data_IF_675695379721
#
_entry.id   IF_675695379721
#
_cell.length_a   1.000
_cell.length_b   1.000
_cell.length_c   1.000
_cell.angle_alpha   90.00
_cell.angle_beta   90.00
_cell.angle_gamma   90.00
#
_symmetry.space_group_name_H-M   'P 1'
#
loop_
_entity.id
_entity.type
_entity.pdbx_description
1 polymer ?
#
# COMPACT_ATOMS: atom_id res chain seq x y z
N UNK A 1 35.54 -11.32 5.69
CA UNK A 1 34.97 -10.46 4.28
C UNK A 1 34.15 -9.68 4.74
N UNK A 2 34.35 -8.08 5.02
CA UNK A 2 33.56 -7.52 5.45
C UNK A 2 32.15 -7.14 4.42
N UNK A 3 31.07 -7.39 4.56
CA UNK A 3 30.11 -7.48 3.59
C UNK A 3 29.93 -5.55 3.28
N UNK A 4 30.24 -5.17 1.71
CA UNK A 4 30.12 -4.30 1.30
C UNK A 4 28.47 -3.57 1.79
N UNK A 5 28.50 -3.57 2.65
CA UNK A 5 26.81 -2.74 2.99
C UNK A 5 27.06 -1.10 3.05
N UNK A 6 26.73 -0.61 1.39
CA UNK A 6 26.32 0.28 1.19
C UNK A 6 25.39 1.38 1.45
N UNK A 7 24.11 0.97 2.27
CA UNK A 7 23.52 0.83 2.80
C UNK A 7 22.55 0.41 4.14
N UNK A 8 22.40 1.03 4.77
CA UNK A 8 21.95 -0.14 6.02
C UNK A 8 20.75 -0.98 5.80
N UNK A 9 21.07 -2.12 6.83
CA UNK A 9 20.37 -3.32 6.00
C UNK A 9 18.57 -2.87 6.31
N UNK A 10 18.54 -2.32 7.17
CA UNK A 10 16.66 -1.82 8.05
C UNK A 10 16.42 -1.09 6.70
N UNK A 11 16.84 0.29 6.42
CA UNK A 11 16.92 0.90 5.29
C UNK A 11 16.71 0.26 4.27
N UNK A 12 17.49 -0.27 3.60
CA UNK A 12 17.08 -1.33 2.34
C UNK A 12 16.04 -2.26 1.98
N UNK A 13 15.74 -2.93 3.20
CA UNK A 13 14.74 -3.56 3.48
C UNK A 13 13.43 -2.39 3.40
N UNK A 14 13.12 -1.77 4.50
CA UNK A 14 12.14 -0.88 4.09
C UNK A 14 11.92 0.08 2.53
N UNK A 15 12.93 0.45 2.29
CA UNK A 15 12.93 0.67 0.41
C UNK A 15 12.19 -0.63 -0.26
N UNK A 16 12.61 -1.50 -0.25
CA UNK A 16 12.40 -2.87 -0.90
C UNK A 16 11.12 -2.80 -0.60
N UNK A 17 10.10 -3.14 0.51
CA UNK A 17 8.90 -3.45 1.10
C UNK A 17 7.92 -2.12 0.49
N UNK A 18 8.08 -1.18 -0.11
CA UNK A 18 7.55 0.20 -0.55
C UNK A 18 6.97 -0.49 -1.59
N UNK A 19 7.61 -1.06 -2.12
CA UNK A 19 6.65 -1.71 -3.54
C UNK A 19 5.63 -3.08 -3.39
N UNK A 20 5.69 -3.04 -1.71
CA UNK A 20 5.10 -4.53 -1.46
C UNK A 20 3.40 -3.83 -0.89
N UNK A 21 2.66 -4.50 -0.94
CA UNK A 21 0.87 -3.87 -0.39
C UNK A 21 1.12 -4.07 1.08
N UNK A 22 -0.13 -3.48 1.34
CA UNK A 22 0.19 -4.30 3.34
C UNK A 22 -0.29 -5.01 3.43
N UNK A 23 -0.26 -5.84 4.70
CA UNK A 23 -0.58 -6.96 5.06
C UNK A 23 -2.08 -6.96 4.76
N UNK A 24 -2.44 -8.28 4.57
CA UNK A 24 -3.92 -8.94 4.48
C UNK A 24 -3.87 -10.21 5.49
N UNK A 25 -5.16 -9.91 6.37
CA UNK A 25 -5.64 -11.26 7.17
C UNK A 25 -5.86 -12.15 6.13
N UNK A 26 -6.01 -13.18 7.18
CA UNK A 26 -6.26 -14.30 6.27
C UNK A 26 -7.94 -14.81 6.00
N UNK A 27 -8.38 -14.10 6.58
CA UNK A 27 -10.07 -14.02 6.32
C UNK A 27 -10.62 -13.14 5.30
N UNK A 28 -9.70 -12.28 4.33
CA UNK A 28 -10.20 -11.29 3.44
C UNK A 28 -9.31 -11.83 1.91
N UNK A 29 -10.08 -11.34 1.00
CA UNK A 29 -10.02 -11.97 -0.40
C UNK A 29 -8.22 -11.46 -0.85
N UNK A 30 -8.11 -10.85 0.09
CA UNK A 30 -6.62 -10.07 -1.18
C UNK A 30 -5.49 -10.60 -0.34
N UNK A 31 -3.86 -10.51 -1.28
CA UNK A 31 -2.93 -11.07 -0.75
C UNK A 31 -2.09 -10.53 0.04
N UNK A 32 -1.21 -11.11 1.03
CA UNK A 32 -0.56 -10.72 2.09
C UNK A 32 0.99 -10.10 1.48
N UNK A 33 1.09 -8.84 1.29
CA UNK A 33 2.73 -8.48 1.01
C UNK A 33 3.05 -9.13 -0.69
N UNK A 34 2.28 -8.72 -1.54
CA UNK A 34 3.07 -9.16 -2.56
C UNK A 34 3.00 -8.07 -3.42
N UNK A 35 3.87 -7.56 -4.46
CA UNK A 35 4.11 -6.44 -5.41
C UNK A 35 3.17 -5.82 -5.79
N UNK A 36 2.97 -4.07 -5.98
CA UNK A 36 2.10 -3.71 -5.89
C UNK A 36 1.11 -3.67 -7.42
N UNK A 37 1.86 -4.64 -8.37
CA UNK A 37 1.77 -4.58 -9.73
C UNK A 37 0.74 -5.81 -9.96
N UNK A 38 0.88 -6.44 -8.77
CA UNK A 38 -0.12 -7.85 -8.94
C UNK A 38 -1.36 -8.01 -9.35
N UNK A 39 -2.23 -9.06 -9.75
CA UNK A 39 -3.47 -8.77 -10.29
C UNK A 39 -4.33 -7.58 -9.22
N UNK A 40 -5.17 -6.54 -10.05
CA UNK A 40 -6.13 -5.85 -9.15
C UNK A 40 -7.27 -6.50 -8.90
N UNK A 41 -7.94 -6.40 -7.54
CA UNK A 41 -9.02 -6.78 -7.56
C UNK A 41 -10.46 -5.15 -7.63
N UNK A 42 -10.77 -5.42 -8.49
CA UNK A 42 -11.44 -3.77 -8.80
C UNK A 42 -13.39 -4.54 -8.04
N UNK A 43 -13.75 -3.83 -7.21
CA UNK A 43 -15.39 -3.31 -7.19
C UNK A 43 -16.24 -3.35 -7.93
N UNK A 44 -17.36 -3.86 -7.86
CA UNK A 44 -18.28 -4.20 -9.83
C UNK A 44 -18.75 -2.22 -9.62
N UNK A 45 -19.07 -1.52 -8.23
CA UNK A 45 -19.50 -0.38 -8.25
C UNK A 45 -18.33 0.63 -8.32
N UNK A 46 -16.99 0.28 -8.78
CA UNK A 46 -15.58 1.16 -8.67
C UNK A 46 -15.22 0.98 -10.30
N UNK A 47 -15.77 -0.46 -10.81
CA UNK A 47 -15.20 -0.95 -12.40
C UNK A 47 -15.23 0.41 -13.58
N UNK A 48 -16.70 1.20 -13.61
CA UNK A 48 -16.36 2.28 -14.24
C UNK A 48 -14.76 3.42 -14.24
N UNK A 49 -14.95 3.64 -12.42
CA UNK A 49 -13.61 4.70 -12.86
C UNK A 49 -11.90 3.80 -12.64
N UNK A 50 -12.23 2.30 -12.50
CA UNK A 50 -10.84 1.75 -12.53
C UNK A 50 -10.31 0.97 -14.13
N UNK A 51 -11.60 0.95 -15.05
CA UNK A 51 -11.41 -0.25 -15.74
C UNK A 51 -10.06 0.01 -16.82
N UNK A 52 -10.00 1.36 -16.75
CA UNK A 52 -8.42 1.65 -17.20
C UNK A 52 -7.31 1.69 -16.41
N UNK A 53 -6.42 1.21 -16.33
CA UNK A 53 -5.37 1.54 -14.83
C UNK A 53 -4.56 2.75 -15.40
N UNK A 54 -3.88 3.48 -14.44
CA UNK A 54 -3.11 4.72 -14.66
C UNK A 54 -1.70 4.82 -15.79
N UNK A 55 -1.92 3.63 -15.74
CA UNK A 55 -0.49 3.94 -16.61
C UNK A 55 -0.59 3.05 -17.68
N UNK A 56 0.33 2.47 -18.28
CA UNK A 56 0.56 1.30 -19.13
C UNK A 56 -0.97 1.22 -20.33
N UNK A 57 -0.77 2.38 -20.76
CA UNK A 57 -1.96 2.45 -22.34
C UNK A 57 -2.88 2.15 -21.02
N UNK A 58 -3.66 2.03 -20.51
CA UNK A 58 -4.81 1.39 -19.54
C UNK A 58 -4.71 0.29 -19.32
N UNK A 59 -3.62 -0.37 -19.17
CA UNK A 59 -3.58 -1.74 -18.91
C UNK A 59 -2.82 -1.85 -17.66
N UNK A 60 -3.40 -2.92 -16.24
CA UNK A 60 -2.82 -3.87 -15.25
C UNK A 60 -1.80 -4.31 -15.43
N UNK A 61 -0.72 -4.31 -15.41
CA UNK A 61 0.65 -5.20 -15.86
C UNK A 61 -0.04 -6.52 -15.77
N UNK A 62 -0.80 -7.21 -14.41
CA UNK A 62 -0.96 -8.42 -14.41
C UNK A 62 -2.07 -8.95 -14.01
N UNK A 63 -3.39 -7.96 -15.17
CA UNK A 63 -4.48 -8.14 -15.15
C UNK A 63 -5.38 -7.55 -13.82
N UNK A 64 -6.70 -7.85 -14.04
CA UNK A 64 -7.65 -7.57 -12.91
C UNK A 64 -8.73 -8.40 -13.34
N UNK A 65 -9.53 -8.67 -11.87
CA UNK A 65 -11.00 -9.35 -11.76
C UNK A 65 -11.74 -8.48 -11.11
N UNK A 66 -12.92 -8.41 -11.52
CA UNK A 66 -14.15 -7.85 -10.98
C UNK A 66 -14.83 -8.54 -9.74
N UNK A 67 -15.18 -7.81 -8.92
CA UNK A 67 -16.10 -8.32 -7.70
C UNK A 67 -16.88 -7.75 -8.13
N UNK A 68 -18.35 -8.82 -8.08
CA UNK A 68 -19.52 -8.08 -8.43
C UNK A 68 -20.30 -8.89 -6.86
N UNK A 69 -21.18 -8.15 -6.02
CA UNK A 69 -21.88 -8.57 -5.02
C UNK A 69 -22.74 -10.02 -5.56
N UNK A 70 -23.41 -10.28 -4.54
CA UNK A 70 -24.14 -11.40 -4.99
C UNK A 70 -25.84 -10.89 -5.43
N UNK A 71 -26.38 -9.71 -4.55
CA UNK A 71 -27.32 -9.02 -4.78
C UNK A 71 -27.47 -8.00 -5.78
N UNK A 72 -25.92 -7.56 -6.91
CA UNK A 72 -25.87 -6.59 -7.62
C UNK A 72 -26.06 -8.28 -9.08
N UNK A 73 -25.21 -8.85 -8.83
CA UNK A 73 -25.17 -10.13 -10.20
C UNK A 73 -26.49 -10.45 -9.69
N UNK A 74 -27.22 -10.98 -9.16
CA UNK A 74 -28.80 -11.98 -9.23
C UNK A 74 -29.90 -10.76 -9.63
N UNK A 75 -29.48 -9.46 -9.62
CA UNK A 75 -30.55 -8.50 -10.20
C UNK A 75 -30.40 -8.76 -11.61
N UNK A 76 -31.39 -8.98 -12.47
CA UNK A 76 -31.79 -8.79 -14.06
C UNK A 76 -31.84 -7.97 -14.71
N UNK A 77 -31.38 -6.67 -13.77
CA UNK A 77 -31.48 -4.80 -14.40
C UNK A 77 -29.92 -4.34 -14.68
N UNK A 78 -29.04 -5.02 -13.97
CA UNK A 78 -27.56 -5.14 -13.82
C UNK A 78 -27.20 -6.16 -14.87
N UNK A 79 -27.58 -7.34 -14.87
CA UNK A 79 -27.28 -8.42 -16.05
C UNK A 79 -26.60 -7.96 -17.37
N UNK A 80 -28.10 -7.29 -17.92
CA UNK A 80 -27.59 -6.57 -19.37
C UNK A 80 -26.38 -5.12 -19.41
N UNK A 81 -25.89 -4.83 -18.12
CA UNK A 81 -24.80 -3.87 -18.34
C UNK A 81 -23.41 -4.46 -18.00
N UNK A 82 -23.69 -5.86 -17.62
CA UNK A 82 -22.40 -6.76 -17.24
C UNK A 82 -21.99 -7.31 -18.50
N UNK A 83 -23.10 -7.69 -19.86
CA UNK A 83 -22.54 -7.82 -21.16
C UNK A 83 -22.00 -6.56 -21.96
N UNK A 84 -22.86 -5.52 -21.98
CA UNK A 84 -22.17 -4.01 -22.34
C UNK A 84 -20.76 -3.71 -21.88
N UNK A 85 -20.18 -4.04 -20.54
CA UNK A 85 -18.72 -4.16 -19.88
C UNK A 85 -17.78 -5.13 -20.07
N UNK A 86 -17.94 -5.62 -21.30
CA UNK A 86 -17.37 -7.04 -21.49
C UNK A 86 -17.02 -8.13 -20.04
N UNK A 87 -17.79 -7.76 -19.13
CA UNK A 87 -17.88 -8.25 -17.74
C UNK A 87 -18.35 -9.54 -17.71
N UNK A 88 -17.53 -10.96 -17.60
CA UNK A 88 -18.11 -12.38 -18.37
C UNK A 88 -17.84 -13.01 -16.79
N UNK A 89 -18.81 -13.87 -16.49
CA UNK A 89 -18.75 -15.10 -15.21
C UNK A 89 -17.43 -15.86 -15.09
N UNK A 90 -16.20 -15.82 -14.76
CA UNK A 90 -15.38 -16.93 -14.46
C UNK A 90 -14.64 -16.80 -15.86
N UNK A 91 -14.46 -15.37 -16.14
CA UNK A 91 -13.63 -14.85 -17.23
C UNK A 91 -12.67 -13.98 -16.59
N UNK A 92 -13.46 -12.89 -15.96
CA UNK A 92 -13.16 -11.49 -15.77
C UNK A 92 -13.64 -10.92 -14.65
N UNK A 93 -14.83 -11.79 -14.08
CA UNK A 93 -15.94 -11.38 -13.24
C UNK A 93 -16.24 -12.47 -12.49
N UNK A 94 -15.89 -12.46 -10.86
CA UNK A 94 -16.39 -12.97 -9.60
C UNK A 94 -17.75 -12.74 -9.07
N UNK A 95 -18.74 -13.24 -8.48
CA UNK A 95 -19.03 -13.13 -7.58
C UNK A 95 -18.87 -13.03 -6.07
N UNK A 96 -18.21 -12.20 -5.29
CA UNK A 96 -18.44 -12.22 -4.28
C UNK A 96 -18.77 -12.35 -2.41
N UNK A 97 -19.09 -12.98 -2.18
CA UNK A 97 -19.83 -13.80 -0.73
C UNK A 97 -18.85 -12.79 -0.15
N UNK A 98 -19.60 -11.96 1.14
CA UNK A 98 -18.88 -11.66 2.09
C UNK A 98 -19.50 -11.45 3.38
N UNK A 99 -20.58 -11.77 3.33
CA UNK A 99 -21.64 -11.83 4.41
C UNK A 99 -22.35 -13.08 4.76
N UNK A 100 -23.10 -13.51 5.94
CA UNK A 100 -23.67 -14.47 5.96
C UNK A 100 -25.34 -14.68 5.14
N UNK A 101 -25.93 -13.41 5.51
CA UNK A 101 -26.64 -12.69 4.88
C UNK A 101 -27.03 -12.97 3.40
N UNK A 102 -25.62 -12.84 2.52
CA UNK A 102 -25.46 -12.73 1.22
C UNK A 102 -25.60 -14.10 0.68
N UNK A 103 -24.91 -15.28 1.54
CA UNK A 103 -24.46 -16.80 1.69
C UNK A 103 -25.86 -17.29 1.50
N UNK A 104 -27.00 -17.33 2.63
CA UNK A 104 -28.60 -17.53 2.82
C UNK A 104 -28.93 -17.28 1.45
N UNK A 105 -29.05 -15.95 1.07
CA UNK A 105 -29.94 -14.96 -0.16
C UNK A 105 -29.62 -15.68 -1.02
N UNK A 106 -28.88 -15.62 -1.53
CA UNK A 106 -28.37 -16.36 -2.68
C UNK A 106 -27.26 -17.43 -2.87
N UNK A 107 -28.26 -18.43 -2.95
CA UNK A 107 -27.39 -20.19 -2.97
C UNK A 107 -26.69 -19.98 -4.07
N UNK A 108 -25.31 -20.26 -3.88
CA UNK A 108 -24.20 -21.03 -4.95
C UNK A 108 -25.32 -21.67 -6.03
N UNK A 109 -25.17 -21.10 -7.75
CA UNK A 109 -26.33 -22.36 -8.43
C UNK A 109 -25.22 -23.16 -8.71
N UNK A 110 -26.04 -24.34 -9.25
CA UNK A 110 -25.56 -25.83 -9.71
C UNK A 110 -24.36 -25.79 -10.69
N UNK A 111 -23.72 -26.46 -10.29
CA UNK A 111 -22.33 -26.26 -11.24
C UNK A 111 -21.41 -25.17 -10.90
N UNK A 112 -22.07 -24.03 -10.20
CA UNK A 112 -20.88 -23.21 -10.30
C UNK A 112 -19.02 -24.13 -8.95
N UNK A 113 -18.38 -23.73 -9.57
CA UNK A 113 -16.92 -23.48 -8.62
C UNK A 113 -15.98 -22.21 -8.28
N UNK A 114 -15.70 -22.74 -6.71
CA UNK A 114 -14.70 -21.71 -6.10
C UNK A 114 -13.86 -21.54 -7.23
N UNK A 115 -13.73 -19.82 -7.35
CA UNK A 115 -12.35 -19.27 -8.13
C UNK A 115 -11.01 -19.91 -7.91
N UNK A 116 -10.09 -20.33 -8.80
CA UNK A 116 -8.60 -21.09 -8.69
C UNK A 116 -7.39 -20.48 -9.27
N UNK A 117 -7.87 -19.65 -9.94
CA UNK A 117 -6.88 -18.48 -10.78
C UNK A 117 -7.16 -17.20 -11.20
N UNK A 118 -5.90 -16.62 -10.66
CA UNK A 118 -5.90 -15.27 -10.68
C UNK A 118 -5.69 -14.49 -11.97
N UNK A 119 -5.63 -15.28 -13.03
CA UNK A 119 -5.54 -14.80 -14.47
C UNK A 119 -6.89 -15.51 -15.38
N UNK A 120 -7.53 -14.98 -16.04
CA UNK A 120 -8.58 -15.51 -17.16
C UNK A 120 -7.84 -16.42 -18.15
N UNK A 121 -8.87 -17.62 -17.74
CA UNK A 121 -10.06 -17.65 -17.30
C UNK A 121 -9.99 -18.07 -15.44
N UNK A 122 -10.94 -17.40 -14.73
CA UNK A 122 -10.48 -17.72 -13.64
C UNK A 122 -10.99 -19.21 -12.29
N UNK A 123 -11.02 -20.21 -13.42
CA UNK A 123 -11.19 -21.57 -13.26
C UNK A 123 -12.27 -21.33 -11.71
N UNK A 124 -13.16 -20.66 -12.15
CA UNK A 124 -14.64 -20.74 -10.85
C UNK A 124 -15.17 -19.64 -11.06
N UNK A 125 -16.69 -19.28 -10.78
CA UNK A 125 -17.62 -18.42 -11.12
C UNK A 125 -17.76 -17.62 -9.47
N UNK A 126 -17.11 -18.05 -8.56
CA UNK A 126 -17.57 -17.06 -7.20
C UNK A 126 -16.41 -16.88 -6.52
N UNK A 127 -16.65 -16.84 -5.40
CA UNK A 127 -15.29 -16.52 -4.02
C UNK A 127 -16.12 -16.26 -2.83
N UNK A 128 -15.58 -16.41 -1.63
CA UNK A 128 -16.53 -16.15 -0.44
C UNK A 128 -15.17 -16.27 0.46
N UNK A 129 -15.41 -15.30 1.32
CA UNK A 129 -14.86 -14.33 2.71
C UNK A 129 -15.78 -14.16 3.71
N UNK A 130 -16.29 -15.27 4.05
CA UNK A 130 -17.25 -14.98 5.32
C UNK A 130 -16.59 -15.12 6.56
N UNK A 131 -16.77 -14.27 7.90
CA UNK A 131 -15.54 -15.12 8.82
C UNK A 131 -17.38 -15.22 10.08
N UNK A 132 -16.80 -15.89 11.02
CA UNK A 132 -17.40 -16.73 12.16
C UNK A 132 -18.07 -15.15 12.26
N UNK A 133 -19.41 -15.99 12.88
CA UNK A 133 -20.35 -14.79 14.00
C UNK A 133 -20.17 -15.78 15.11
N UNK A 134 -20.40 -14.68 16.42
CA UNK A 134 -20.63 -15.16 17.55
C UNK A 134 -21.59 -15.86 17.57
N UNK A 135 -22.35 -16.13 17.33
CA UNK A 135 -23.74 -17.42 17.10
C UNK A 135 -23.48 -18.57 17.07
N UNK A 136 -23.71 -19.97 18.05
CA UNK A 136 -23.24 -20.80 17.99
C UNK A 136 -23.64 -21.79 16.55
N UNK A 137 -22.84 -22.45 16.45
CA UNK A 137 -22.72 -23.44 15.08
C UNK A 137 -22.38 -22.92 13.80
N UNK A 138 -22.15 -21.24 13.64
CA UNK A 138 -22.04 -21.04 12.61
C UNK A 138 -20.19 -20.92 11.91
N UNK A 139 -19.54 -21.57 11.32
CA UNK A 139 -18.13 -21.48 11.34
C UNK A 139 -17.82 -20.87 10.28
N UNK A 140 -16.82 -20.58 9.59
CA UNK A 140 -16.05 -19.67 8.60
C UNK A 140 -16.19 -20.18 7.54
N UNK A 141 -16.84 -19.25 6.47
CA UNK A 141 -16.68 -19.77 4.81
C UNK A 141 -16.00 -19.62 4.09
N UNK A 142 -14.56 -19.89 3.82
CA UNK A 142 -13.70 -19.63 2.62
C UNK A 142 -13.46 -20.38 2.03
N UNK A 143 -14.23 -19.93 0.90
CA UNK A 143 -13.66 -20.64 -0.80
C UNK A 143 -13.31 -19.58 -1.89
N UNK A 144 -12.45 -20.61 -2.48
CA UNK A 144 -11.44 -20.02 -3.36
C UNK A 144 -10.45 -19.60 -2.75
N UNK A 145 -9.04 -19.28 -3.70
CA UNK A 145 -7.79 -18.82 -3.27
C UNK A 145 -7.13 -19.52 -1.70
N UNK A 146 -7.92 -20.51 -1.45
CA UNK A 146 -7.79 -21.17 -0.25
C UNK A 146 -6.02 -22.08 0.25
N UNK A 147 -5.28 -22.54 -1.03
CA UNK A 147 -4.07 -23.25 -0.83
C UNK A 147 -3.11 -22.50 -0.92
N UNK A 148 -2.05 -22.97 0.11
CA UNK A 148 -0.97 -22.37 0.26
C UNK A 148 0.02 -21.28 -0.12
N UNK A 149 -0.55 -21.67 -1.75
CA UNK A 149 0.00 -21.18 -2.95
C UNK A 149 -0.53 -20.26 -3.51
N UNK A 150 -1.61 -20.18 -3.14
CA UNK A 150 -2.90 -19.49 -3.65
C UNK A 150 -3.56 -18.88 -2.69
N UNK A 151 -2.90 -18.38 -1.75
CA UNK A 151 -3.83 -17.51 -0.83
C UNK A 151 -3.82 -16.01 -1.07
N UNK A 152 -5.33 -15.61 -1.46
CA UNK A 152 -5.98 -14.50 -1.83
C UNK A 152 -5.71 -14.24 -3.56
N UNK A 153 -6.52 -13.52 -4.24
CA UNK A 153 -6.83 -13.36 -5.31
C UNK A 153 -5.96 -12.37 -5.83
N UNK A 154 -5.42 -10.93 -5.01
CA UNK A 154 -5.13 -10.03 -5.84
C UNK A 154 -4.97 -8.58 -4.80
N UNK A 155 -4.31 -7.89 -5.02
CA UNK A 155 -4.51 -6.45 -4.47
C UNK A 155 -5.43 -5.35 -4.61
N UNK A 156 -5.91 -4.68 -3.63
CA UNK A 156 -6.63 -3.27 -3.85
C UNK A 156 -6.29 -2.84 -4.92
N UNK A 157 -7.66 -2.02 -5.92
CA UNK A 157 -7.20 -1.28 -6.72
C UNK A 157 -6.43 -0.34 -6.38
N UNK A 158 -6.62 0.77 -5.59
CA UNK A 158 -6.21 1.87 -4.77
C UNK A 158 -4.37 1.75 -4.51
N UNK A 159 -3.99 0.25 -4.21
CA UNK A 159 -2.94 0.23 -3.94
C UNK A 159 -2.05 -0.19 -5.18
N UNK A 160 -2.54 -0.43 -6.58
CA UNK A 160 -1.74 -0.45 -7.49
C UNK A 160 -0.53 0.95 -7.78
N UNK A 161 0.47 0.03 -8.51
CA UNK A 161 1.22 1.16 -9.11
C UNK A 161 2.20 -0.11 -9.82
N UNK A 162 2.29 0.52 -10.89
CA UNK A 162 3.28 -0.72 -11.84
C UNK A 162 4.85 -0.05 -11.99
N UNK A 163 5.25 -1.25 -12.21
CA UNK A 163 6.98 -1.94 -12.43
C UNK A 163 7.50 -0.47 -11.98
N UNK A 164 7.58 0.29 -13.56
CA UNK A 164 8.27 1.67 -13.57
C UNK A 164 7.82 2.56 -12.57
N UNK A 165 7.20 2.79 -11.95
CA UNK A 165 6.69 3.68 -10.97
C UNK A 165 6.95 2.79 -9.44
N UNK A 166 6.79 2.05 -9.23
CA UNK A 166 7.75 1.47 -8.26
C UNK A 166 9.25 1.67 -7.94
N UNK A 167 9.63 1.17 -9.22
CA UNK A 167 11.36 2.00 -9.41
C UNK A 167 11.86 3.31 -9.26
N UNK A 168 10.96 3.68 -9.71
CA UNK A 168 10.80 5.69 -9.42
C UNK A 168 10.74 5.73 -7.98
N UNK A 169 9.87 5.66 -7.54
CA UNK A 169 9.55 5.44 -6.01
C UNK A 169 10.80 5.03 -4.94
N UNK A 170 11.20 3.70 -5.30
CA UNK A 170 12.47 3.48 -4.85
C UNK A 170 13.58 4.23 -4.55
N UNK A 171 13.94 4.91 -5.98
CA UNK A 171 15.03 5.72 -6.35
C UNK A 171 15.10 6.41 -5.09
N UNK A 172 13.54 7.12 -5.08
CA UNK A 172 13.05 8.74 -4.90
C UNK A 172 13.10 8.99 -2.80
N UNK A 173 12.44 7.37 -2.65
CA UNK A 173 12.99 7.01 -1.17
C UNK A 173 14.64 7.25 -0.73
N UNK A 174 15.05 6.22 -1.27
CA UNK A 174 16.75 6.43 -1.59
C UNK A 174 17.32 7.75 -1.43
N UNK A 175 16.97 8.35 -2.20
CA UNK A 175 17.29 10.05 -2.52
C UNK A 175 17.18 10.25 -1.29
N UNK A 176 15.96 10.71 -0.54
CA UNK A 176 15.54 11.32 0.33
C UNK A 176 16.16 10.80 1.91
N UNK A 177 17.05 9.15 1.87
CA UNK A 177 17.04 9.12 3.19
C UNK A 177 18.75 9.32 2.97
N UNK A 178 19.14 9.67 1.88
CA UNK A 178 20.24 10.35 1.71
C UNK A 178 20.42 11.63 1.95
N UNK A 179 19.43 12.37 2.12
CA UNK A 179 19.14 13.95 1.91
C UNK A 179 18.65 14.36 3.66
N UNK A 180 18.52 13.26 4.38
CA UNK A 180 18.73 13.37 6.19
C UNK A 180 19.62 14.60 6.78
N UNK A 181 19.62 15.03 7.45
CA UNK A 181 20.38 16.33 7.64
C UNK A 181 21.95 15.61 8.36
N UNK A 182 21.62 14.98 8.75
CA UNK A 182 23.01 14.02 10.08
C UNK A 182 23.16 12.55 9.39
N UNK A 183 23.28 12.27 8.30
CA UNK A 183 23.26 11.53 7.28
C UNK A 183 24.78 11.75 7.66
N UNK A 184 25.96 12.12 7.89
CA UNK A 184 27.45 11.60 8.40
C UNK A 184 27.52 11.59 9.65
N UNK A 185 26.69 11.39 10.80
CA UNK A 185 26.58 11.37 11.69
C UNK A 185 26.40 9.77 11.87
N UNK A 186 25.49 9.07 10.94
CA UNK A 186 24.70 7.56 11.08
C UNK A 186 25.96 6.96 10.41
N UNK A 187 27.06 7.71 9.04
CA UNK A 187 27.94 6.97 8.44
C UNK A 187 28.69 6.42 9.44
N UNK A 188 29.40 7.15 10.62
CA UNK A 188 29.88 7.38 11.79
C UNK A 188 29.77 6.40 12.74
N UNK A 189 28.55 6.37 13.21
CA UNK A 189 28.28 5.77 14.16
C UNK A 189 27.81 4.12 13.67
N UNK A 190 27.74 4.17 12.38
CA UNK A 190 27.43 2.50 11.74
C UNK A 190 28.81 2.22 11.22
N UNK A 191 29.52 2.77 11.43
CA UNK A 191 31.09 2.07 10.45
C UNK A 191 30.95 1.90 9.27
N UNK A 192 30.05 2.53 8.63
CA UNK A 192 29.89 2.60 7.11
C UNK A 192 31.32 2.79 6.35
N UNK A 193 31.72 2.32 4.90
CA UNK A 193 32.93 2.81 4.31
C UNK A 193 32.17 4.16 3.46
N UNK A 194 32.87 5.43 4.00
CA UNK A 194 32.82 6.68 3.74
C UNK A 194 32.66 6.68 1.99
N UNK A 195 33.80 5.78 1.31
CA UNK A 195 33.76 6.29 0.02
C UNK A 195 33.11 5.34 -0.56
N UNK A 196 32.68 4.20 -0.11
CA UNK A 196 30.94 3.24 -0.69
C UNK A 196 30.30 4.02 -0.95
N UNK A 197 29.73 4.89 0.49
CA UNK A 197 28.61 5.64 0.94
C UNK A 197 28.55 6.61 -0.31
N UNK A 198 29.47 7.08 -0.62
CA UNK A 198 30.02 8.58 -1.49
C UNK A 198 29.71 8.25 -2.94
N UNK A 199 29.98 6.61 -3.25
CA UNK A 199 29.53 6.45 -4.60
C UNK A 199 28.06 6.07 -4.66
N UNK A 200 27.68 5.43 -3.74
CA UNK A 200 26.24 5.08 -3.86
C UNK A 200 25.49 6.46 -3.98
N UNK A 201 25.78 7.60 -2.80
CA UNK A 201 24.85 8.75 -3.09
C UNK A 201 25.38 9.41 -4.71
N UNK A 202 26.23 9.27 -4.80
CA UNK A 202 26.26 10.03 -6.33
C UNK A 202 25.14 8.94 -7.14
N UNK A 203 25.76 7.89 -7.11
CA UNK A 203 24.68 7.21 -8.22
C UNK A 203 23.22 7.11 -8.20
N UNK A 204 22.69 7.82 -6.81
CA UNK A 204 21.10 7.24 -6.54
C UNK A 204 21.11 9.22 -6.54
N UNK A 205 21.91 9.93 -6.96
CA UNK A 205 21.34 11.52 -7.10
C UNK A 205 21.36 11.34 -8.59
N UNK A 206 22.10 10.77 -9.47
CA UNK A 206 22.45 10.68 -10.92
C UNK A 206 21.02 9.80 -11.54
N UNK A 207 20.85 8.99 -11.04
CA UNK A 207 19.38 8.40 -11.20
C UNK A 207 18.06 8.53 -10.87
N UNK A 208 17.88 9.62 -9.59
CA UNK A 208 16.96 10.85 -9.57
C UNK A 208 16.52 11.89 -10.68
N UNK A 209 17.97 12.88 -10.61
CA UNK A 209 17.93 13.52 -11.98
C UNK A 209 17.78 12.70 -13.47
N UNK A 210 18.30 11.96 -13.53
CA UNK A 210 18.29 11.16 -14.83
C UNK A 210 16.35 10.98 -15.06
N UNK A 211 15.64 10.27 -13.46
CA UNK A 211 14.27 10.37 -13.99
C UNK A 211 13.22 11.78 -13.30
N UNK A 212 14.23 12.75 -13.35
CA UNK A 212 13.17 14.14 -12.67
C UNK A 212 12.62 13.82 -11.15
N UNK A 213 13.31 13.19 -10.37
CA UNK A 213 12.58 12.72 -8.53
C UNK A 213 13.41 13.68 -7.71
N UNK A 214 14.26 14.47 -8.20
CA UNK A 214 14.68 15.55 -7.37
C UNK A 214 14.37 16.56 -7.69
N UNK A 215 13.39 17.18 -8.00
CA UNK A 215 12.86 18.34 -8.20
C UNK A 215 12.46 18.91 -6.92
N UNK A 216 13.38 20.10 -6.44
CA UNK A 216 13.37 20.73 -5.13
C UNK A 216 12.06 21.41 -4.66
N UNK A 217 11.62 22.44 -5.83
CA UNK A 217 10.20 23.04 -5.79
C UNK A 217 9.17 21.89 -5.52
N UNK A 218 8.90 20.82 -6.36
CA UNK A 218 7.77 19.69 -5.77
C UNK A 218 8.31 19.30 -4.70
N UNK A 219 9.56 18.78 -4.44
CA UNK A 219 9.43 18.14 -3.18
C UNK A 219 9.20 18.77 -1.69
N UNK A 220 9.41 20.56 -1.61
CA UNK A 220 9.22 21.37 -0.81
C UNK A 220 7.41 21.50 -0.67
N UNK A 221 7.11 21.68 -2.21
CA UNK A 221 5.50 21.85 -1.92
C UNK A 221 4.80 20.32 -1.56
N UNK A 222 4.80 20.00 -1.59
CA UNK A 222 4.37 17.99 -1.34
C UNK A 222 5.06 17.87 0.43
N UNK A 223 5.55 18.73 1.09
CA UNK A 223 6.09 18.44 2.28
C UNK A 223 6.89 17.29 2.71
N UNK A 224 8.34 17.41 1.51
CA UNK A 224 9.10 16.16 1.75
C UNK A 224 10.22 16.52 2.22
N UNK A 225 10.92 17.76 2.10
CA UNK A 225 12.03 18.11 2.20
C UNK A 225 11.52 19.74 2.79
N UNK A 226 12.38 20.22 3.68
CA UNK A 226 12.65 22.19 3.98
C UNK A 226 13.09 22.26 2.59
N UNK A 227 13.26 23.77 2.83
CA UNK A 227 13.88 24.79 2.37
C UNK A 227 15.63 25.05 1.81
N UNK A 228 16.15 24.12 2.81
CA UNK A 228 17.54 24.18 2.19
C UNK A 228 17.77 22.52 1.80
N UNK A 229 16.60 21.43 1.56
CA UNK A 229 16.86 20.30 1.05
C UNK A 229 17.27 19.47 1.90
N UNK A 230 16.47 19.13 2.80
CA UNK A 230 16.91 17.96 4.12
C UNK A 230 15.29 17.55 4.29
N UNK A 231 15.45 16.04 4.10
CA UNK A 231 14.24 15.64 4.21
C UNK A 231 13.38 15.72 5.64
N UNK A 232 12.16 16.01 6.07
CA UNK A 232 11.19 16.20 6.72
C UNK A 232 10.06 15.44 6.94
N UNK A 233 9.75 15.13 8.14
CA UNK A 233 7.84 14.62 8.44
C UNK A 233 7.13 15.05 7.69
N UNK A 234 5.99 14.85 6.96
CA UNK A 234 4.97 15.92 6.47
C UNK A 234 4.31 16.54 7.17
N UNK A 235 3.98 15.86 8.04
CA UNK A 235 2.95 16.30 9.15
C UNK A 235 3.81 17.09 10.27
N UNK A 236 4.18 16.61 10.76
CA UNK A 236 5.38 17.92 11.78
C UNK A 236 6.07 18.74 10.95
N UNK A 237 6.83 18.29 10.20
CA UNK A 237 8.00 19.48 9.54
C UNK A 237 9.18 19.54 10.16
N UNK A 238 8.86 18.72 11.15
CA UNK A 238 10.74 18.03 11.49
C UNK A 238 11.39 17.20 11.09
N UNK A 239 12.84 17.71 10.52
CA UNK A 239 13.61 16.73 10.48
C UNK A 239 13.76 15.06 10.78
N UNK A 240 13.74 14.64 9.81
CA UNK A 240 13.84 13.31 9.44
C UNK A 240 15.61 12.66 10.14
N UNK A 241 15.40 12.00 10.95
CA UNK A 241 16.83 11.36 11.49
C UNK A 241 17.39 10.25 10.81
N UNK A 242 18.33 10.26 10.35
CA UNK A 242 18.48 8.88 9.62
C UNK A 242 18.63 7.57 10.28
N UNK A 243 19.22 7.86 12.14
CA UNK A 243 19.38 6.61 13.01
C UNK A 243 18.31 6.30 13.15
N UNK A 244 16.77 7.44 12.96
CA UNK A 244 15.52 6.96 12.91
C UNK A 244 15.07 5.58 12.50
N UNK A 245 15.71 5.75 10.93
CA UNK A 245 15.15 4.25 10.15
C UNK A 245 15.74 2.90 10.66
N UNK A 246 16.57 3.36 11.88
CA UNK A 246 17.30 1.62 12.19
C UNK A 246 17.03 1.70 13.60
N UNK A 247 16.62 2.75 14.51
CA UNK A 247 16.21 2.10 16.07
C UNK A 247 14.85 2.09 16.13
N UNK A 248 14.47 1.43 17.06
CA UNK A 248 13.17 1.02 17.12
C UNK A 248 12.31 1.66 18.21
N UNK A 249 10.97 1.92 17.72
CA UNK A 249 10.05 2.79 19.03
C UNK A 249 10.91 2.48 20.71
N UNK A 250 10.75 3.53 21.33
CA UNK A 250 10.86 3.48 22.35
C UNK A 250 9.14 2.68 22.91
N UNK A 251 9.24 1.54 24.09
CA UNK A 251 8.21 1.21 24.57
C UNK A 251 7.80 2.02 25.47
N UNK A 252 6.30 2.29 25.96
CA UNK A 252 6.30 2.90 27.32
C UNK A 252 6.24 1.45 28.10
N UNK A 253 6.57 2.28 29.70
CA UNK A 253 6.78 1.37 30.45
C UNK A 253 5.29 0.07 30.80
N UNK A 254 5.67 -1.25 30.99
CA UNK A 254 4.25 -1.99 31.30
C UNK A 254 3.31 -1.85 30.26
N UNK A 255 3.91 -2.02 28.73
CA UNK A 255 2.73 -1.80 27.69
C UNK A 255 4.23 -2.77 26.74
N UNK A 256 4.97 -3.22 26.85
CA UNK A 256 6.06 -3.65 26.42
C UNK A 256 5.32 -4.83 25.40
N UNK A 257 5.64 -4.85 24.36
CA UNK A 257 4.90 -5.91 23.08
C UNK A 257 6.64 -6.88 22.56
N UNK A 258 6.78 -8.18 23.12
CA UNK A 258 7.62 -8.66 22.72
C UNK A 258 7.51 -8.93 20.94
N UNK A 259 9.20 -8.65 20.95
CA UNK A 259 9.32 -8.69 19.37
C UNK A 259 9.19 -7.34 18.36
N UNK A 260 9.02 -6.05 18.95
CA UNK A 260 8.52 -4.73 18.54
C UNK A 260 9.39 -4.52 17.51
N UNK A 261 9.18 -4.79 16.10
CA UNK A 261 9.75 -4.73 14.73
C UNK A 261 9.77 -3.24 14.36
N UNK A 262 8.90 -2.44 14.77
CA UNK A 262 8.51 -0.80 14.47
C UNK A 262 9.71 -0.29 14.68
N UNK A 263 10.33 0.78 13.52
CA UNK A 263 11.32 1.62 14.04
C UNK A 263 10.44 3.35 13.87
N UNK A 264 11.32 4.37 14.65
CA UNK A 264 10.74 5.59 14.49
C UNK A 264 10.43 6.07 13.39
N UNK A 265 10.91 5.72 12.10
CA UNK A 265 10.52 6.32 10.70
C UNK A 265 9.68 5.22 9.65
N UNK A 266 9.04 5.83 9.13
CA UNK A 266 7.87 5.09 8.06
C UNK A 266 7.48 5.31 7.01
N UNK A 267 7.15 4.20 5.86
CA UNK A 267 7.10 5.42 4.82
C UNK A 267 5.58 5.68 4.87
N UNK A 268 5.34 7.68 4.17
CA UNK A 268 4.32 8.45 4.60
C UNK A 268 4.29 8.84 3.13
N UNK A 269 2.44 8.19 3.14
CA UNK A 269 1.49 8.90 1.88
C UNK A 269 1.40 10.08 2.38
N UNK A 270 1.60 11.33 1.05
CA UNK A 270 1.85 12.38 1.83
C UNK A 270 0.07 12.98 1.06
N UNK A 271 -0.78 12.84 0.23
CA UNK A 271 -2.02 11.95 0.04
C UNK A 271 -2.37 10.17 0.07
N UNK A 272 -3.65 9.91 1.00
CA UNK A 272 -4.08 9.34 1.29
C UNK A 272 -4.37 8.25 0.03
N UNK A 273 -3.86 6.80 0.13
CA UNK A 273 -4.52 5.95 -0.99
C UNK A 273 -5.95 5.45 -1.11
N UNK A 274 -6.64 6.52 -2.67
CA UNK A 274 -8.12 6.33 -3.01
C UNK A 274 -8.20 5.67 -4.14
N UNK A 275 -8.93 5.32 -4.02
CA UNK A 275 -9.58 4.39 -5.63
C UNK A 275 -9.94 5.61 -6.86
N UNK A 276 -9.24 5.41 -7.74
CA UNK A 276 -9.65 5.90 -8.94
C UNK A 276 -7.82 7.13 -8.63
N UNK A 277 -7.50 7.13 -7.34
CA UNK A 277 -6.15 8.62 -8.16
C UNK A 277 -5.15 7.67 -7.49
N UNK A 278 -5.15 6.47 -7.47
CA UNK A 278 -3.56 5.63 -7.67
C UNK A 278 -2.16 6.13 -7.28
N UNK A 279 -2.55 6.76 -5.79
CA UNK A 279 -1.46 8.06 -5.12
C UNK A 279 -0.44 7.01 -5.12
N UNK A 280 0.61 5.84 -4.84
CA UNK A 280 1.59 5.01 -5.11
C UNK A 280 2.35 5.94 -5.43
N UNK A 281 3.20 6.83 -6.00
CA UNK A 281 4.11 7.54 -6.89
C UNK A 281 4.99 8.04 -6.35
N UNK A 282 6.13 8.59 -7.12
CA UNK A 282 7.02 9.76 -6.49
C UNK A 282 5.86 11.34 -6.19
N UNK A 283 7.10 11.78 -6.00
CA UNK A 283 6.67 13.46 -5.50
C UNK A 283 4.66 12.89 -3.85
N UNK A 284 4.33 11.71 -4.20
CA UNK A 284 3.20 11.59 -2.94
C UNK A 284 3.80 10.64 -2.22
N UNK A 285 5.15 10.16 -2.01
CA UNK A 285 5.57 9.41 -0.83
C UNK A 285 6.89 10.10 -0.19
N UNK A 286 6.92 9.79 1.35
CA UNK A 286 7.85 10.19 1.84
C UNK A 286 8.50 9.67 3.14
N UNK A 287 9.23 10.16 3.73
CA UNK A 287 9.49 9.29 5.32
C UNK A 287 8.98 10.29 6.38
N UNK A 288 8.32 9.44 7.20
CA UNK A 288 7.43 10.18 8.21
C UNK A 288 8.18 9.55 9.61
N UNK A 289 7.34 10.42 10.88
CA UNK A 289 8.06 9.72 11.98
C UNK A 289 6.94 9.01 12.07
N UNK A 290 6.71 7.87 12.84
CA UNK A 290 5.77 6.66 12.91
C UNK A 290 4.81 7.14 13.25
N UNK A 291 4.82 7.61 14.80
CA UNK A 291 3.70 8.27 15.25
C UNK A 291 2.59 9.34 14.32
N UNK A 292 3.66 10.06 13.66
CA UNK A 292 2.65 11.19 13.02
C UNK A 292 2.13 10.58 11.93
N UNK A 293 2.37 9.09 11.23
CA UNK A 293 2.02 8.78 10.23
C UNK A 293 0.51 7.79 11.24
N UNK A 294 0.85 6.87 12.05
CA UNK A 294 -0.92 6.43 12.54
C UNK A 294 -1.48 7.53 13.14
N UNK A 295 -1.26 9.07 13.28
CA UNK A 295 -2.03 9.92 13.65
C UNK A 295 -2.67 10.12 12.22
N UNK A 296 -2.07 10.31 11.28
CA UNK A 296 -2.56 10.81 9.83
C UNK A 296 -3.52 9.45 9.08
N UNK A 297 -3.46 8.51 9.23
CA UNK A 297 -3.58 7.36 8.70
C UNK A 297 -4.37 7.19 7.35
N UNK A 298 -5.59 7.41 7.42
CA UNK A 298 -6.42 7.27 6.19
C UNK A 298 -7.36 8.73 5.94
N UNK A 299 -7.32 9.73 7.12
CA UNK A 299 -7.86 10.63 6.56
C UNK A 299 -7.02 11.51 6.18
N UNK A 300 -6.00 11.76 6.03
CA UNK A 300 -4.46 12.37 5.17
C UNK A 300 -4.39 13.34 6.02
N UNK A 301 -3.22 14.61 5.75
CA UNK A 301 -2.86 15.05 6.40
C UNK A 301 -3.01 16.58 6.88
N UNK A 302 -3.89 17.41 5.87
CA UNK A 302 -5.20 18.21 6.09
C UNK A 302 -6.25 18.02 6.81
N UNK A 303 -6.78 16.87 7.13
CA UNK A 303 -7.69 17.17 7.68
C UNK A 303 -7.58 16.25 9.06
N UNK A 304 -6.38 15.79 8.93
CA UNK A 304 -5.64 15.92 10.80
C UNK A 304 -4.91 16.94 11.14
N UNK A 305 -5.15 18.11 10.44
CA UNK A 305 -4.43 19.07 10.81
C UNK A 305 -5.89 20.19 11.26
N UNK A 306 -7.07 20.04 10.50
CA UNK A 306 -7.85 20.88 10.59
C UNK A 306 -8.87 20.24 12.39
N UNK A 307 -8.81 18.55 12.49
CA UNK A 307 -9.05 17.94 13.53
C UNK A 307 -8.35 18.37 14.65
N UNK A 308 -7.04 18.71 14.51
CA UNK A 308 -5.95 19.03 15.82
C UNK A 308 -6.41 20.56 15.97
N UNK A 309 -6.71 21.09 15.16
CA UNK A 309 -7.08 22.96 15.49
C UNK A 309 -8.33 22.58 16.03
N UNK A 310 -9.34 21.83 15.66
CA UNK A 310 -10.55 21.79 16.28
C UNK A 310 -10.62 21.58 17.94
N UNK A 311 -9.58 20.43 18.25
CA UNK A 311 -9.43 20.05 19.69
C UNK A 311 -9.13 20.74 20.20
N UNK A 312 -7.95 21.54 19.95
CA UNK A 312 -6.95 22.53 20.58
C UNK A 312 -8.14 23.62 20.69
N UNK A 313 -8.93 24.17 19.77
CA UNK A 313 -10.33 25.51 19.71
C UNK A 313 -11.08 24.72 21.60
N UNK A 314 -11.31 23.87 21.11
CA UNK A 314 -12.01 23.01 22.17
C UNK A 314 -11.78 23.05 23.58
N UNK A 315 -10.45 22.85 24.05
CA UNK A 315 -9.46 23.11 25.48
C UNK A 315 -9.68 24.43 25.33
N UNK A 316 -9.22 25.42 24.35
CA UNK A 316 -9.18 26.83 24.67
C UNK A 316 -7.30 26.56 24.89
N UNK A 317 -7.48 25.75 24.35
CA UNK A 317 -5.51 26.14 23.69
C UNK A 317 -5.10 27.05 22.88
N UNK A 318 -6.00 27.31 21.93
CA UNK A 318 -5.78 28.58 20.76
C UNK A 318 -7.21 29.03 20.27
#
# INVERSE_FOLDING_TARGET
MVKNVQIPKAVNTKIYKTGQTRGADDDVIFQNRVLRNSTVLIPYKDFSLCKKAPSNKGKYENGFMVLIKPEEYFDESIKANLAKENLILGKNLLVFYETRAQWKKYPIPKGWKPASSRQPPLKGQYVARIPATTSEGESKIIEGFTTSQMKGAGIRVYEYADNATIKACKIQLEYLFWSCKDIDTLIKQKGLDKKQVDKRIALIKAEAKKLKLDDHKKLVEARIVDKDGYTICPLCLKHISSIGFCDRIQQAEGREVPDLTVTEVSLFHIQELRTGEYNHRPYNLGWGHHHCNVVVKDAGIQQTLDWMKEVLKRNNMI
#
